data_IF_218192422141
#
_entry.id   IF_218192422141
#
_cell.length_a   1.000
_cell.length_b   1.000
_cell.length_c   1.000
_cell.angle_alpha   90.00
_cell.angle_beta   90.00
_cell.angle_gamma   90.00
#
_symmetry.space_group_name_H-M   'P 1'
#
loop_
_entity.id
_entity.type
_entity.pdbx_description
1 polymer ?
#
# COMPACT_ATOMS: atom_id res chain seq x y z
N UNK A 1 -46.55 17.17 -39.19
CA UNK A 1 -46.27 17.44 -38.35
C UNK A 1 -46.59 16.48 -37.15
N UNK A 2 -45.89 15.85 -36.39
CA UNK A 2 -46.72 15.24 -35.14
C UNK A 2 -45.72 15.14 -33.86
N UNK A 3 -44.89 16.11 -34.01
CA UNK A 3 -43.70 16.61 -33.19
C UNK A 3 -44.33 17.73 -31.91
N UNK A 4 -45.41 18.62 -32.59
CA UNK A 4 -45.65 19.98 -31.97
C UNK A 4 -46.31 19.44 -30.17
N UNK A 5 -46.12 18.75 -29.95
CA UNK A 5 -47.21 18.09 -28.92
C UNK A 5 -46.45 16.76 -27.85
N UNK A 6 -45.19 16.80 -27.96
CA UNK A 6 -44.25 15.65 -27.82
C UNK A 6 -43.66 16.75 -26.01
N UNK A 7 -43.89 16.23 -25.09
CA UNK A 7 -43.19 16.97 -24.14
C UNK A 7 -41.82 16.02 -23.73
N UNK A 8 -40.43 16.16 -23.73
CA UNK A 8 -39.28 15.41 -23.23
C UNK A 8 -40.09 15.23 -22.30
N UNK A 9 -39.87 14.54 -21.36
CA UNK A 9 -39.96 14.26 -19.35
C UNK A 9 -38.17 14.30 -18.91
N UNK A 10 -37.46 13.49 -20.07
CA UNK A 10 -36.11 13.37 -19.28
C UNK A 10 -35.13 13.52 -20.41
N UNK A 11 -34.44 14.37 -20.32
CA UNK A 11 -33.10 14.52 -21.22
C UNK A 11 -32.12 14.37 -20.49
N UNK A 12 -31.10 13.47 -21.42
CA UNK A 12 -29.82 13.15 -20.75
C UNK A 12 -28.80 13.98 -19.74
N UNK A 13 -29.37 15.47 -19.46
CA UNK A 13 -28.27 16.30 -18.35
C UNK A 13 -29.63 15.90 -17.30
N UNK A 14 -30.68 15.63 -17.23
CA UNK A 14 -31.53 15.74 -16.57
C UNK A 14 -31.51 14.06 -15.38
N UNK A 15 -31.33 13.27 -16.63
CA UNK A 15 -30.90 11.53 -16.16
C UNK A 15 -30.12 11.69 -15.03
N UNK A 16 -28.59 12.73 -15.36
CA UNK A 16 -27.74 12.85 -14.22
C UNK A 16 -27.94 13.44 -13.14
N UNK A 17 -29.39 14.04 -12.86
CA UNK A 17 -29.25 14.89 -11.80
C UNK A 17 -30.15 14.00 -10.52
N UNK A 18 -30.22 12.58 -11.40
CA UNK A 18 -31.22 11.44 -9.98
C UNK A 18 -32.55 12.10 -9.46
N UNK A 19 -32.61 10.47 -8.82
CA UNK A 19 -34.66 10.89 -8.65
C UNK A 19 -34.58 12.10 -7.42
N UNK A 20 -33.40 12.91 -7.33
CA UNK A 20 -33.44 13.72 -6.02
C UNK A 20 -32.11 15.14 -6.57
N UNK A 21 -33.26 16.61 -6.68
CA UNK A 21 -32.22 17.37 -7.32
C UNK A 21 -31.55 17.89 -5.64
N UNK A 22 -30.36 18.11 -5.69
CA UNK A 22 -29.23 17.98 -4.56
C UNK A 22 -28.43 19.09 -5.15
N UNK A 23 -28.15 20.18 -4.65
CA UNK A 23 -27.26 21.46 -5.18
C UNK A 23 -25.92 21.56 -4.71
N UNK A 24 -24.88 21.10 -5.87
CA UNK A 24 -23.52 20.40 -5.87
C UNK A 24 -22.75 21.87 -5.98
N UNK A 25 -23.46 23.20 -5.64
CA UNK A 25 -22.49 24.14 -6.06
C UNK A 25 -21.24 23.88 -4.99
N UNK A 26 -21.28 23.66 -3.94
CA UNK A 26 -20.20 23.32 -3.03
C UNK A 26 -19.09 22.54 -3.79
N UNK A 27 -19.53 21.48 -3.94
CA UNK A 27 -18.19 20.72 -4.84
C UNK A 27 -17.69 21.09 -6.06
N UNK A 28 -18.64 21.99 -6.72
CA UNK A 28 -18.00 22.76 -7.66
C UNK A 28 -17.14 23.61 -7.25
N UNK A 29 -17.14 24.32 -6.09
CA UNK A 29 -15.98 25.54 -5.87
C UNK A 29 -14.53 24.66 -5.30
N UNK A 30 -15.04 23.29 -4.51
CA UNK A 30 -14.31 22.44 -4.27
C UNK A 30 -12.96 21.54 -5.22
N UNK A 31 -13.70 21.54 -6.52
CA UNK A 31 -12.75 20.90 -7.51
C UNK A 31 -12.17 22.21 -8.08
N UNK A 32 -12.52 23.37 -8.38
CA UNK A 32 -11.97 24.52 -8.84
C UNK A 32 -10.86 24.62 -7.86
N UNK A 33 -10.85 25.04 -6.25
CA UNK A 33 -9.65 24.92 -5.37
C UNK A 33 -8.70 23.59 -5.86
N UNK A 34 -9.05 22.53 -5.83
CA UNK A 34 -7.74 20.83 -5.99
C UNK A 34 -7.69 21.14 -7.14
N UNK A 35 -8.06 21.07 -7.81
CA UNK A 35 -7.60 20.90 -9.09
C UNK A 35 -7.32 22.03 -10.34
N UNK A 36 -8.25 22.74 -10.24
CA UNK A 36 -7.58 24.05 -10.98
C UNK A 36 -6.47 25.20 -10.48
N UNK A 37 -6.42 25.46 -9.28
CA UNK A 37 -5.19 26.00 -8.11
C UNK A 37 -4.19 25.91 -8.15
N UNK A 38 -4.64 23.93 -7.86
CA UNK A 38 -3.42 23.37 -7.63
C UNK A 38 -2.04 23.39 -8.99
N UNK A 39 -2.80 23.05 -10.68
CA UNK A 39 -2.58 22.78 -11.35
C UNK A 39 -1.66 24.26 -11.95
N UNK A 40 -2.06 25.42 -11.48
CA UNK A 40 -1.72 26.71 -12.09
C UNK A 40 -0.10 27.19 -11.30
N UNK A 41 -0.12 26.54 -9.89
CA UNK A 41 0.96 26.35 -9.46
C UNK A 41 2.59 26.03 -9.91
N UNK A 42 1.91 25.01 -11.00
CA UNK A 42 3.14 24.15 -11.54
C UNK A 42 3.11 24.55 -13.38
N UNK A 43 2.55 25.43 -13.74
CA UNK A 43 3.07 25.97 -15.00
C UNK A 43 3.31 27.90 -15.12
N UNK A 44 3.92 28.57 -14.18
CA UNK A 44 4.61 29.68 -15.03
C UNK A 44 6.18 29.54 -14.65
N UNK A 45 6.87 29.73 -15.44
CA UNK A 45 8.55 30.32 -15.35
C UNK A 45 8.88 29.89 -17.14
N UNK A 46 8.35 30.93 -17.51
CA UNK A 46 8.47 31.78 -19.38
C UNK A 46 9.64 31.24 -19.72
N UNK A 47 10.24 31.12 -20.75
CA UNK A 47 11.28 31.56 -21.78
C UNK A 47 11.60 33.10 -22.19
N UNK A 48 12.87 33.66 -22.29
CA UNK A 48 13.25 34.78 -23.33
C UNK A 48 14.37 35.43 -22.75
N UNK A 49 15.23 34.94 -23.92
CA UNK A 49 15.99 36.21 -24.64
C UNK A 49 17.11 37.41 -23.99
N UNK A 50 18.83 37.11 -23.48
CA UNK A 50 19.91 38.11 -24.76
C UNK A 50 20.06 39.33 -23.69
N UNK A 51 21.76 39.10 -23.34
CA UNK A 51 22.55 40.31 -23.68
C UNK A 51 24.07 39.50 -23.58
N UNK A 52 25.02 39.23 -24.51
CA UNK A 52 26.50 39.96 -24.60
C UNK A 52 27.50 40.67 -23.24
N UNK A 53 28.47 40.65 -23.10
CA UNK A 53 29.84 40.23 -23.71
C UNK A 53 30.85 40.52 -22.77
N UNK A 54 32.10 40.32 -22.93
CA UNK A 54 33.35 39.50 -21.75
C UNK A 54 34.70 40.56 -21.41
N UNK A 55 35.43 40.27 -20.61
CA UNK A 55 36.77 40.29 -20.76
C UNK A 55 37.78 40.78 -19.66
N UNK A 56 38.46 40.49 -18.34
CA UNK A 56 39.52 40.94 -18.29
C UNK A 56 40.39 39.55 -17.71
N UNK A 57 40.87 38.47 -17.66
CA UNK A 57 42.51 38.66 -17.86
C UNK A 57 43.46 39.01 -16.57
N UNK A 58 44.04 37.61 -16.39
CA UNK A 58 45.58 37.87 -15.69
C UNK A 58 45.71 36.39 -14.80
N UNK A 59 46.37 35.03 -15.24
CA UNK A 59 47.92 35.50 -15.95
C UNK A 59 48.37 34.71 -14.18
N UNK A 60 48.50 33.64 -13.78
CA UNK A 60 50.07 33.52 -13.51
C UNK A 60 50.22 31.80 -13.02
N UNK A 61 51.35 31.30 -13.51
CA UNK A 61 51.82 30.29 -13.82
C UNK A 61 52.50 29.31 -12.42
N UNK A 62 52.61 28.13 -12.47
CA UNK A 62 53.50 27.19 -12.10
C UNK A 62 53.23 25.88 -11.42
N UNK A 63 53.53 24.87 -11.97
CA UNK A 63 54.69 23.74 -11.70
C UNK A 63 55.13 23.03 -11.04
N UNK A 64 54.93 21.82 -10.87
CA UNK A 64 56.15 20.90 -9.86
C UNK A 64 55.81 20.28 -8.64
N UNK A 65 55.80 19.40 -8.17
CA UNK A 65 56.32 18.13 -8.55
C UNK A 65 56.23 16.92 -7.05
N UNK A 66 55.99 15.97 -7.72
CA UNK A 66 55.88 14.76 -6.96
C UNK A 66 56.28 14.26 -5.62
N UNK A 67 55.91 13.73 -4.49
CA UNK A 67 56.39 12.87 -3.33
C UNK A 67 55.36 11.72 -3.21
N UNK A 68 56.26 10.87 -3.03
CA UNK A 68 55.67 9.16 -2.83
C UNK A 68 55.50 9.48 -1.22
N UNK A 69 54.61 9.01 -0.58
CA UNK A 69 54.70 8.46 0.89
C UNK A 69 53.32 7.61 1.49
N UNK A 70 54.04 6.38 1.33
CA UNK A 70 52.46 5.43 1.91
C UNK A 70 52.28 5.46 3.31
N UNK A 71 50.81 5.13 3.59
CA UNK A 71 50.97 4.43 4.68
C UNK A 71 49.49 4.00 4.64
N UNK A 72 49.17 2.71 4.41
CA UNK A 72 48.28 2.17 5.59
C UNK A 72 46.60 2.27 5.37
N UNK A 73 45.63 2.39 4.74
CA UNK A 73 44.35 2.45 4.29
C UNK A 73 43.73 1.47 4.82
N UNK A 74 42.98 1.23 6.25
CA UNK A 74 42.42 0.02 6.53
C UNK A 74 41.21 -0.47 5.70
N UNK A 75 40.85 -0.82 4.67
CA UNK A 75 40.00 -1.58 4.27
C UNK A 75 38.46 -2.02 4.96
N UNK A 76 37.66 -0.98 5.79
CA UNK A 76 36.78 -0.82 6.10
C UNK A 76 35.78 -0.92 4.63
N UNK A 77 35.16 -2.68 4.49
CA UNK A 77 34.19 -2.37 3.93
C UNK A 77 33.15 -1.75 3.87
N UNK A 78 32.65 -1.10 3.31
CA UNK A 78 31.63 0.22 3.10
C UNK A 78 30.32 -0.97 3.07
N UNK A 79 29.82 -1.59 3.98
CA UNK A 79 28.51 -2.05 3.86
C UNK A 79 27.69 -1.16 4.34
N UNK A 80 26.71 -0.76 3.51
CA UNK A 80 25.61 -0.15 3.40
C UNK A 80 24.58 -0.46 4.41
N UNK A 81 24.68 0.47 5.51
CA UNK A 81 24.53 -0.12 7.24
C UNK A 81 22.86 0.69 7.10
N UNK A 82 21.85 0.97 6.03
CA UNK A 82 21.06 1.20 5.96
C UNK A 82 19.59 0.19 6.32
N UNK A 83 19.88 -1.28 6.15
CA UNK A 83 18.91 -2.55 6.89
C UNK A 83 18.89 -2.57 8.34
N UNK A 84 19.73 -2.05 9.32
CA UNK A 84 19.70 -2.50 10.84
C UNK A 84 18.19 -1.55 11.56
N UNK A 85 18.29 0.09 11.05
CA UNK A 85 17.35 0.81 11.47
C UNK A 85 15.95 0.86 11.44
N UNK A 86 15.64 -0.27 10.22
CA UNK A 86 14.04 -0.69 10.23
C UNK A 86 13.47 -2.14 11.24
N UNK A 87 14.60 -2.38 11.24
CA UNK A 87 14.27 -4.15 12.41
C UNK A 87 13.86 -3.64 13.88
N UNK A 88 13.59 -2.93 14.39
CA UNK A 88 12.81 -2.48 15.79
C UNK A 88 11.61 -1.78 15.06
N UNK A 89 11.12 -1.32 13.89
CA UNK A 89 9.76 -1.43 13.82
C UNK A 89 8.65 -2.00 13.51
N UNK A 90 7.67 -1.56 14.10
CA UNK A 90 6.33 -2.70 14.20
C UNK A 90 6.17 -3.02 12.72
N UNK A 91 6.43 -4.51 11.93
CA UNK A 91 6.02 -5.22 11.08
C UNK A 91 4.49 -4.17 10.69
N UNK A 92 4.00 -4.33 9.56
CA UNK A 92 2.74 -4.35 8.88
C UNK A 92 2.84 -4.76 7.66
N UNK A 93 1.27 -5.02 8.03
CA UNK A 93 0.25 -6.23 7.43
C UNK A 93 -0.89 -4.87 6.69
N UNK A 94 -0.66 -5.46 5.49
CA UNK A 94 -1.98 -5.07 4.74
C UNK A 94 -2.95 -5.65 3.58
N UNK A 95 -4.71 -5.00 4.48
CA UNK A 95 -5.93 -5.61 4.10
C UNK A 95 -5.79 -4.96 2.19
N UNK A 96 -6.51 -5.91 1.83
CA UNK A 96 -7.44 -5.16 0.32
C UNK A 96 -8.21 -4.22 0.83
N UNK A 97 -8.41 -3.38 0.38
CA UNK A 97 -9.50 -2.34 0.26
C UNK A 97 -10.60 -2.31 0.14
N UNK A 98 -10.97 -3.59 -0.74
CA UNK A 98 -12.20 -4.34 -1.14
C UNK A 98 -13.53 -4.41 -0.04
N UNK A 99 -14.65 -4.04 0.30
CA UNK A 99 -15.19 -4.41 0.59
C UNK A 99 -16.02 -6.08 0.88
N UNK A 100 -15.70 -6.52 -0.25
CA UNK A 100 -15.90 -7.68 -0.76
C UNK A 100 -14.98 -9.17 0.12
N UNK A 101 -13.91 -7.92 0.71
CA UNK A 101 -12.69 -9.21 1.33
C UNK A 101 -13.57 -9.65 2.91
N UNK A 102 -13.11 -10.72 2.76
CA UNK A 102 -13.35 -11.91 3.79
C UNK A 102 -13.01 -11.35 4.95
N UNK A 103 -11.53 -10.48 4.94
CA UNK A 103 -10.97 -10.23 6.09
C UNK A 103 -11.12 -8.56 5.78
N UNK A 104 -11.45 -8.12 6.76
CA UNK A 104 -11.52 -6.22 6.40
C UNK A 104 -11.24 -5.78 7.94
N UNK A 105 -11.23 -4.45 8.68
CA UNK A 105 -11.13 -3.83 9.24
C UNK A 105 -12.04 -4.22 10.70
N UNK A 106 -12.84 -4.25 10.35
CA UNK A 106 -13.36 -4.98 11.64
C UNK A 106 -14.06 -5.84 11.81
N UNK A 107 -12.92 -7.04 11.58
CA UNK A 107 -12.90 -8.98 11.79
C UNK A 107 -11.63 -8.96 11.98
N UNK A 108 -10.70 -8.30 11.23
CA UNK A 108 -9.04 -9.37 11.33
C UNK A 108 -8.60 -8.46 12.71
N UNK A 109 -8.81 -8.17 13.67
CA UNK A 109 -8.29 -8.00 15.07
C UNK A 109 -8.80 -9.24 15.92
N UNK A 110 -10.29 -9.94 15.83
CA UNK A 110 -10.30 -11.13 16.16
C UNK A 110 -10.06 -12.37 15.69
N UNK A 111 -10.09 -12.42 14.10
CA UNK A 111 -9.43 -13.47 13.53
C UNK A 111 -7.73 -13.80 14.15
N UNK A 112 -7.29 -12.62 14.16
CA UNK A 112 -5.74 -12.76 14.28
C UNK A 112 -4.82 -12.78 15.66
N UNK A 113 -5.74 -12.56 16.67
CA UNK A 113 -5.62 -12.06 17.87
C UNK A 113 -5.65 -13.14 18.80
N UNK A 114 -6.96 -13.22 18.58
CA UNK A 114 -8.07 -14.58 19.30
C UNK A 114 -8.41 -16.28 18.59
N UNK A 115 -8.19 -15.87 17.26
CA UNK A 115 -8.11 -17.17 16.50
C UNK A 115 -9.90 -17.22 16.11
N UNK A 116 -11.08 -16.91 16.08
CA UNK A 116 -12.43 -16.43 15.83
C UNK A 116 -12.19 -14.93 14.18
N UNK A 117 -13.00 -16.10 13.59
CA UNK A 117 -13.57 -15.25 12.34
C UNK A 117 -15.20 -14.79 12.51
N UNK A 118 -15.11 -13.51 11.74
CA UNK A 118 -16.47 -13.19 12.52
C UNK A 118 -16.97 -12.76 10.54
N UNK A 119 -18.07 -12.94 10.43
CA UNK A 119 -18.77 -12.59 9.30
C UNK A 119 -18.79 -10.80 8.83
N UNK A 120 -17.77 -10.52 7.66
CA UNK A 120 -17.78 -9.26 7.08
C UNK A 120 -19.61 -8.54 7.17
N UNK A 121 -19.56 -8.99 6.82
CA UNK A 121 -21.82 -8.62 6.47
C UNK A 121 -22.21 -8.55 7.59
N UNK A 122 -21.98 -9.36 8.98
CA UNK A 122 -22.99 -9.10 10.15
C UNK A 122 -22.26 -7.76 11.43
N UNK A 123 -20.72 -7.44 10.64
CA UNK A 123 -20.11 -6.48 11.24
C UNK A 123 -20.81 -4.82 10.69
N UNK A 124 -20.38 -3.44 11.40
CA UNK A 124 -20.58 -2.98 11.32
C UNK A 124 -19.16 -1.88 10.67
N UNK A 125 -19.11 -1.55 9.42
CA UNK A 125 -18.59 -0.74 8.99
C UNK A 125 -18.05 0.23 9.49
N UNK A 126 -15.96 -0.18 9.63
CA UNK A 126 -15.74 0.66 10.73
C UNK A 126 -14.36 1.51 9.79
N UNK A 127 -14.92 3.03 10.44
CA UNK A 127 -14.23 4.03 9.39
C UNK A 127 -12.61 4.18 9.73
N UNK A 128 -11.64 2.70 10.63
CA UNK A 128 -11.01 3.04 11.15
C UNK A 128 -9.80 2.26 9.55
N UNK A 129 -9.00 3.08 9.72
CA UNK A 129 -8.10 2.00 8.61
C UNK A 129 -6.47 1.66 8.90
N UNK A 130 -6.31 1.88 10.19
CA UNK A 130 -5.24 1.73 10.52
C UNK A 130 -5.54 1.30 12.72
N UNK A 131 -5.10 -0.40 12.81
CA UNK A 131 -4.98 -1.02 14.11
C UNK A 131 -3.91 -1.75 13.96
N UNK A 132 -3.95 -2.13 15.45
CA UNK A 132 -2.59 -3.04 15.92
C UNK A 132 -3.03 -3.81 15.93
N UNK A 133 -2.45 -5.36 16.21
CA UNK A 133 -2.45 -6.89 16.62
C UNK A 133 -1.60 -7.04 17.50
N UNK A 134 -1.29 -7.53 18.29
CA UNK A 134 -0.37 -8.61 18.82
C UNK A 134 -0.07 -9.54 18.59
N UNK A 135 0.79 -10.32 18.25
CA UNK A 135 1.16 -11.70 18.69
C UNK A 135 1.73 -12.27 19.61
N UNK A 136 1.60 -13.41 20.29
CA UNK A 136 2.36 -13.84 21.08
C UNK A 136 3.54 -14.57 19.96
N UNK A 137 4.66 -14.61 19.30
CA UNK A 137 5.14 -15.17 18.89
C UNK A 137 5.87 -16.66 19.05
N UNK A 138 5.73 -18.13 19.05
CA UNK A 138 6.75 -18.50 19.45
C UNK A 138 7.95 -18.87 18.66
N UNK A 139 7.90 -18.30 17.78
CA UNK A 139 8.88 -18.21 16.76
C UNK A 139 10.15 -17.31 16.97
N UNK A 140 9.57 -15.98 17.61
CA UNK A 140 10.53 -15.04 18.00
C UNK A 140 10.75 -15.06 19.85
N UNK A 141 9.99 -16.11 20.61
CA UNK A 141 9.83 -16.02 21.92
C UNK A 141 9.88 -14.70 22.24
N UNK A 142 8.89 -14.06 21.81
CA UNK A 142 8.75 -12.37 21.96
C UNK A 142 7.17 -11.92 22.06
N UNK A 143 6.08 -11.26 22.42
CA UNK A 143 5.29 -10.40 21.92
C UNK A 143 5.56 -9.48 20.33
N UNK A 144 5.14 -9.47 19.36
CA UNK A 144 5.50 -8.91 18.46
C UNK A 144 3.99 -8.28 17.84
N UNK A 145 4.57 -6.75 17.75
CA UNK A 145 2.98 -5.49 17.51
C UNK A 145 3.16 -5.89 16.02
N UNK A 146 1.89 -6.35 15.61
CA UNK A 146 1.41 -5.32 14.09
C UNK A 146 0.91 -4.31 13.71
N UNK A 147 1.35 -3.76 12.37
CA UNK A 147 0.12 -2.97 12.17
C UNK A 147 -0.41 -3.00 11.41
N UNK A 148 -1.81 -2.91 11.19
CA UNK A 148 -2.73 -3.67 10.07
C UNK A 148 -3.57 -2.27 9.20
N UNK A 149 -3.04 -2.33 7.98
CA UNK A 149 -4.24 -1.22 7.57
C UNK A 149 -4.56 -1.33 6.14
N UNK A 150 -5.85 -0.71 5.63
CA UNK A 150 -6.29 -1.10 4.64
C UNK A 150 -6.17 -0.12 3.38
N UNK A 151 -5.36 0.92 3.55
CA UNK A 151 -5.27 1.96 3.42
C UNK A 151 -4.13 2.13 2.51
N UNK A 152 -3.29 2.46 1.63
CA UNK A 152 -1.97 2.77 1.41
C UNK A 152 -1.27 4.06 1.00
N UNK A 153 -2.34 4.65 0.46
CA UNK A 153 -2.15 6.07 0.02
C UNK A 153 -1.95 7.20 1.23
N UNK A 154 -2.95 6.70 2.17
CA UNK A 154 -2.65 7.73 3.36
C UNK A 154 -2.03 7.24 4.45
N UNK A 155 -1.13 6.11 4.28
CA UNK A 155 -0.43 5.85 5.20
C UNK A 155 0.99 5.58 5.14
N UNK A 156 1.21 5.49 3.85
CA UNK A 156 2.79 5.08 2.86
C UNK A 156 3.01 6.32 2.69
N UNK A 157 3.10 7.45 3.21
CA UNK A 157 3.83 8.26 2.90
C UNK A 157 5.51 8.56 2.84
N UNK A 158 6.33 7.60 3.27
CA UNK A 158 7.56 7.54 3.45
C UNK A 158 7.96 6.04 2.54
N UNK A 159 9.10 6.12 2.14
CA UNK A 159 9.23 4.90 0.91
C UNK A 159 9.50 3.67 2.35
N UNK A 160 10.56 4.20 3.30
CA UNK A 160 10.73 3.34 4.16
C UNK A 160 9.35 2.64 4.80
N UNK A 161 8.26 2.72 4.81
CA UNK A 161 7.39 1.88 5.05
C UNK A 161 6.88 0.72 4.62
N UNK A 162 7.21 0.84 3.44
CA UNK A 162 7.46 -0.69 2.74
C UNK A 162 8.30 -1.57 3.05
N UNK A 163 9.52 -1.24 3.65
CA UNK A 163 10.69 -2.56 4.33
C UNK A 163 9.98 -2.97 5.57
N UNK A 164 9.07 -2.59 6.14
CA UNK A 164 7.83 -2.80 7.23
C UNK A 164 7.52 -4.14 6.93
N UNK A 165 6.43 -3.94 5.65
CA UNK A 165 5.26 -4.94 5.13
C UNK A 165 6.09 -5.92 5.15
N UNK A 166 5.32 -7.14 5.82
CA UNK A 166 5.79 -8.78 5.45
C UNK A 166 4.75 -9.34 5.26
N UNK A 167 2.97 -8.61 5.03
CA UNK A 167 2.31 -9.47 4.44
C UNK A 167 1.14 -8.40 4.22
N UNK A 168 0.47 -9.33 2.86
CA UNK A 168 -0.36 -8.21 1.87
C UNK A 168 -1.83 -9.39 1.66
N UNK A 169 -3.01 -8.85 2.11
CA UNK A 169 -3.89 -10.02 1.91
C UNK A 169 -4.48 -9.13 0.91
N UNK A 170 -5.24 -9.82 -0.41
CA UNK A 170 -5.77 -9.63 -1.51
C UNK A 170 -7.17 -10.65 -2.16
N UNK A 171 -7.57 -10.17 -2.57
CA UNK A 171 -9.12 -10.63 -3.40
C UNK A 171 -8.78 -10.82 -4.98
N UNK A 172 -7.35 -11.08 -5.22
CA UNK A 172 -6.87 -11.51 -6.65
C UNK A 172 -7.08 -10.41 -7.78
N UNK A 173 -7.70 -9.18 -7.53
CA UNK A 173 -8.05 -8.26 -8.34
C UNK A 173 -6.72 -7.33 -8.32
N UNK A 174 -6.15 -7.08 -9.74
CA UNK A 174 -5.08 -6.60 -9.80
C UNK A 174 -4.82 -4.86 -9.59
N UNK A 175 -5.83 -4.10 -9.94
CA UNK A 175 -5.80 -3.14 -9.53
C UNK A 175 -5.84 -2.32 -7.99
N UNK A 176 -6.02 -2.89 -6.85
CA UNK A 176 -5.79 -3.11 -5.66
C UNK A 176 -4.14 -2.84 -5.83
N UNK A 177 -3.23 -3.47 -6.08
CA UNK A 177 -1.95 -2.67 -6.49
C UNK A 177 -0.95 -1.75 -7.25
N UNK A 178 -2.01 -0.86 -7.99
CA UNK A 178 -2.40 0.14 -8.64
C UNK A 178 -1.56 1.31 -8.22
N UNK A 179 -1.32 1.36 -6.82
CA UNK A 179 -0.57 2.59 -6.00
C UNK A 179 0.39 1.75 -4.87
N UNK A 180 0.99 0.72 -5.30
CA UNK A 180 1.77 0.03 -3.83
C UNK A 180 3.23 0.24 -5.06
N UNK A 181 4.28 0.21 -4.12
CA UNK A 181 5.67 0.30 -4.69
C UNK A 181 6.09 -0.91 -5.30
N UNK A 182 5.78 -1.90 -5.82
CA UNK A 182 5.60 -2.94 -6.78
C UNK A 182 4.07 -2.91 -7.40
N UNK A 183 3.65 -2.37 -8.65
CA UNK A 183 2.22 -2.34 -8.75
C UNK A 183 1.79 -3.79 -9.66
N UNK A 184 3.21 -4.74 -9.79
CA UNK A 184 3.12 -6.26 -10.78
C UNK A 184 2.83 -7.33 -10.10
N UNK A 185 2.06 -7.83 -9.51
CA UNK A 185 1.36 -9.19 -8.55
C UNK A 185 2.75 -10.21 -8.45
N UNK A 186 3.71 -10.43 -9.71
CA UNK A 186 4.72 -11.48 -10.08
C UNK A 186 5.70 -10.59 -9.21
N UNK A 187 5.55 -9.44 -9.23
CA UNK A 187 7.20 -9.13 -8.40
C UNK A 187 6.94 -8.47 -6.68
N UNK A 188 5.97 -7.62 -7.07
CA UNK A 188 5.08 -7.71 -5.28
C UNK A 188 5.70 -8.72 -4.69
N UNK A 189 4.46 -9.99 -4.52
CA UNK A 189 4.60 -10.96 -3.71
C UNK A 189 6.24 -12.26 -4.33
N UNK A 190 6.66 -11.99 -4.57
CA UNK A 190 8.70 -11.99 -4.26
C UNK A 190 9.21 -11.41 -3.38
N UNK A 191 8.85 -10.11 -3.40
CA UNK A 191 9.21 -9.13 -2.15
C UNK A 191 8.09 -9.15 -0.66
N UNK A 192 7.21 -9.49 -0.70
CA UNK A 192 5.92 -9.76 0.38
C UNK A 192 5.76 -10.72 -0.08
N UNK A 193 5.26 -11.41 1.42
CA UNK A 193 4.13 -13.10 1.99
C UNK A 193 2.60 -12.30 0.97
N UNK A 194 2.27 -12.91 0.06
CA UNK A 194 0.87 -12.64 0.28
C UNK A 194 -0.28 -13.73 0.29
N UNK A 195 -1.19 -13.31 1.08
CA UNK A 195 -2.44 -14.51 1.18
C UNK A 195 -3.69 -14.39 0.42
N UNK A 196 -4.77 -15.15 0.26
CA UNK A 196 -5.55 -14.70 -0.16
C UNK A 196 -6.54 -15.77 0.63
N UNK A 197 -7.51 -14.96 0.95
CA UNK A 197 -9.06 -15.72 2.04
C UNK A 197 -10.33 -15.87 1.27
N UNK A 198 -9.98 -17.48 1.02
CA UNK A 198 -11.30 -17.64 0.51
C UNK A 198 -12.67 -18.48 1.55
N UNK A 199 -13.77 -18.17 1.30
CA UNK A 199 -14.67 -19.49 1.90
C UNK A 199 -14.37 -21.07 1.18
N UNK A 200 -14.64 -22.00 2.24
CA UNK A 200 -14.30 -23.41 1.59
C UNK A 200 -15.11 -23.97 0.89
N UNK A 201 -14.79 -24.39 -0.08
CA UNK A 201 -15.70 -24.97 -1.83
C UNK A 201 -15.81 -23.98 -2.82
N UNK A 202 -15.74 -22.60 -2.23
CA UNK A 202 -15.62 -21.09 -3.18
C UNK A 202 -14.91 -21.39 -4.36
N UNK A 203 -15.03 -21.21 -5.58
CA UNK A 203 -14.35 -21.34 -6.45
C UNK A 203 -13.04 -19.80 -6.30
N UNK A 204 -11.76 -20.48 -5.98
CA UNK A 204 -10.82 -19.38 -5.89
C UNK A 204 -10.69 -18.84 -7.00
N UNK A 205 -10.09 -17.53 -7.58
CA UNK A 205 -10.11 -16.84 -9.27
C UNK A 205 -9.01 -17.19 -9.75
N UNK A 206 -8.68 -17.60 -10.86
CA UNK A 206 -7.81 -17.77 -11.40
C UNK A 206 -6.17 -16.96 -11.68
N UNK A 207 -6.34 -16.11 -11.33
CA UNK A 207 -5.54 -14.58 -10.72
C UNK A 207 -5.47 -14.98 -10.14
N UNK A 208 -5.60 -15.43 -8.49
CA UNK A 208 -5.03 -15.96 -7.50
C UNK A 208 -3.83 -17.16 -7.70
N UNK A 209 -4.17 -17.83 -8.34
CA UNK A 209 -3.45 -19.13 -8.87
C UNK A 209 -2.01 -19.12 -9.32
N UNK A 210 -2.11 -17.66 -10.21
CA UNK A 210 -1.01 -17.49 -10.65
C UNK A 210 0.35 -16.44 -9.89
N UNK A 211 -0.27 -15.93 -9.37
CA UNK A 211 0.53 -15.82 -8.21
C UNK A 211 1.14 -16.49 -7.07
N UNK A 212 2.35 -16.05 -6.47
CA UNK A 212 3.14 -16.59 -5.40
C UNK A 212 2.22 -16.36 -3.91
N UNK A 213 0.99 -16.34 -3.82
CA UNK A 213 0.06 -16.33 -2.57
C UNK A 213 -0.08 -17.29 -2.28
N UNK A 214 -0.80 -17.46 -1.01
CA UNK A 214 -1.14 -18.85 0.03
C UNK A 214 -2.50 -18.34 0.47
N UNK A 215 -3.80 -19.72 -0.04
CA UNK A 215 -4.60 -19.64 0.13
C UNK A 215 -4.62 -19.85 1.78
N UNK A 216 -5.80 -19.17 2.08
CA UNK A 216 -6.45 -19.07 3.44
C UNK A 216 -7.31 -19.65 3.44
N UNK A 217 -8.09 -20.72 3.82
CA UNK A 217 -9.10 -21.35 3.79
C UNK A 217 -10.48 -21.36 4.70
N UNK A 218 -11.51 -20.63 4.91
CA UNK A 218 -12.29 -20.78 5.78
C UNK A 218 -13.62 -21.08 5.72
N UNK A 219 -13.56 -21.94 6.82
CA UNK A 219 -15.72 -22.64 6.82
C UNK A 219 -16.11 -21.58 7.53
N UNK A 220 -17.52 -21.38 6.66
CA UNK A 220 -18.65 -20.92 6.71
C UNK A 220 -19.17 -21.23 7.99
N UNK A 221 -19.28 -22.38 8.40
CA UNK A 221 -20.03 -23.11 9.70
C UNK A 221 -19.26 -23.37 10.49
N UNK A 222 -18.24 -23.87 10.46
CA UNK A 222 -16.93 -24.58 11.38
C UNK A 222 -15.95 -24.05 12.02
N UNK A 223 -16.71 -23.19 13.07
CA UNK A 223 -15.87 -21.69 13.92
C UNK A 223 -14.53 -22.41 14.57
N UNK A 224 -15.03 -23.37 14.99
CA UNK A 224 -14.22 -24.49 15.94
C UNK A 224 -12.58 -24.60 15.27
N UNK A 225 -12.53 -24.40 13.49
CA UNK A 225 -11.22 -24.66 12.80
C UNK A 225 -11.05 -23.45 12.48
N UNK A 226 -11.54 -22.04 13.13
CA UNK A 226 -10.98 -20.72 12.91
C UNK A 226 -9.40 -20.28 14.00
N UNK A 227 -9.35 -21.19 14.35
CA UNK A 227 -8.14 -21.23 15.72
C UNK A 227 -6.98 -21.39 14.42
N UNK A 228 -7.09 -23.02 14.65
CA UNK A 228 -6.26 -23.58 13.57
C UNK A 228 -5.50 -22.72 12.58
N UNK A 229 -6.71 -22.17 11.76
CA UNK A 229 -6.76 -21.39 9.93
C UNK A 229 -5.54 -20.52 10.90
N UNK A 230 -5.91 -19.32 11.85
CA UNK A 230 -5.11 -18.51 11.96
C UNK A 230 -4.03 -18.86 12.56
N UNK A 231 -3.54 -19.73 13.12
CA UNK A 231 -1.85 -20.52 13.68
C UNK A 231 -1.25 -20.99 12.37
N UNK A 232 -1.89 -21.52 11.27
CA UNK A 232 -1.56 -21.26 9.82
C UNK A 232 -0.90 -20.53 9.34
N UNK A 233 -2.17 -19.09 8.97
CA UNK A 233 -1.59 -17.95 9.16
C UNK A 233 -0.12 -17.72 9.65
N UNK A 234 0.02 -17.44 10.86
CA UNK A 234 0.92 -17.05 11.44
C UNK A 234 2.30 -18.23 11.54
N UNK A 235 2.24 -19.20 11.15
CA UNK A 235 3.04 -20.19 11.19
C UNK A 235 3.73 -19.45 9.53
N UNK A 236 3.02 -19.66 8.39
CA UNK A 236 3.65 -19.32 7.33
C UNK A 236 4.27 -17.91 7.47
N UNK A 237 3.94 -16.51 8.33
CA UNK A 237 3.97 -15.58 8.50
C UNK A 237 5.52 -15.47 8.90
N UNK A 238 5.31 -15.97 10.07
CA UNK A 238 6.34 -16.05 11.14
C UNK A 238 7.71 -16.55 10.07
N UNK A 239 7.25 -17.95 9.51
CA UNK A 239 8.64 -18.15 8.86
C UNK A 239 9.35 -17.62 7.69
N UNK A 240 8.33 -16.97 7.28
CA UNK A 240 8.54 -15.48 5.98
C UNK A 240 9.31 -14.12 6.56
N UNK A 241 9.04 -13.98 8.25
CA UNK A 241 9.62 -12.99 8.46
C UNK A 241 11.36 -13.46 8.57
N UNK A 242 11.20 -14.94 9.55
CA UNK A 242 12.26 -15.33 9.99
C UNK A 242 13.39 -15.38 8.73
N UNK A 243 12.83 -15.87 7.59
CA UNK A 243 14.13 -15.69 6.25
C UNK A 243 14.64 -14.60 5.95
N UNK A 244 13.61 -13.26 6.47
CA UNK A 244 13.55 -11.39 5.91
C UNK A 244 14.87 -11.24 7.41
N UNK A 245 15.11 -12.39 8.27
CA UNK A 245 15.85 -11.32 8.81
C UNK A 245 15.65 -10.83 10.13
N UNK A 246 13.86 -10.82 10.45
CA UNK A 246 13.30 -11.05 11.97
C UNK A 246 13.66 -11.94 12.85
N UNK A 247 13.86 -11.28 13.88
CA UNK A 247 13.87 -12.13 15.29
C UNK A 247 13.48 -11.90 16.37
#
# INVERSE_FOLDING_TARGET
MVLDHERDLIDHNKALRGIKIVEFASVAKEAEYKIIKSSRRSGNGVSGSSKSKPISSSSSSRTGRSSTGSSSSNSKSLSNGSSSKSKHKDPIIILSPSASSALTMANVKSFLQDGKFQDSTTLPTTNTNMLQVTRQSKKFNRPVKFLVVNNVDKFFTKPEHWDRVVAIFTTGQEWQFKNYKFTQPNVLFQKYKGFYVGYHGDIVPPTVNSWNVQIIDINRNQRFRDRQISEFFWESLEKFMASKGFK
#
